data_IF_195893066389
#
_entry.id   IF_195893066389
#
_cell.length_a   1.000
_cell.length_b   1.000
_cell.length_c   1.000
_cell.angle_alpha   90.00
_cell.angle_beta   90.00
_cell.angle_gamma   90.00
#
_symmetry.space_group_name_H-M   'P 1'
#
loop_
_entity.id
_entity.type
_entity.pdbx_description
1 polymer ?
#
# COMPACT_ATOMS: atom_id res chain seq x y z
N UNK A 1 -9.14 26.86 7.22
CA UNK A 1 -9.68 25.00 6.67
C UNK A 1 -8.80 24.13 7.78
N UNK A 2 -9.23 22.93 7.57
CA UNK A 2 -8.36 22.33 8.71
C UNK A 2 -7.03 22.06 7.53
N UNK A 3 -5.59 21.38 7.80
CA UNK A 3 -4.74 21.17 6.94
C UNK A 3 -4.41 19.84 7.45
N UNK A 4 -3.28 19.38 6.99
CA UNK A 4 -2.87 18.16 6.56
C UNK A 4 -1.49 18.08 6.83
N UNK A 5 -0.56 17.25 7.52
CA UNK A 5 0.86 16.75 7.22
C UNK A 5 1.15 15.66 7.13
N UNK A 6 2.10 15.36 6.69
CA UNK A 6 2.77 13.61 5.98
C UNK A 6 3.56 13.51 7.40
N UNK A 7 3.73 12.48 7.92
CA UNK A 7 4.33 12.02 9.42
C UNK A 7 5.34 10.82 8.76
N UNK A 8 6.35 10.60 8.40
CA UNK A 8 7.10 9.06 8.67
C UNK A 8 6.50 8.13 9.06
N UNK A 9 6.12 6.98 8.86
CA UNK A 9 5.85 6.38 10.06
C UNK A 9 6.78 4.92 10.04
N UNK A 10 7.35 4.66 8.05
CA UNK A 10 8.20 3.53 8.26
C UNK A 10 8.60 3.29 7.16
N UNK A 11 9.02 2.16 6.55
CA UNK A 11 9.20 1.44 5.26
C UNK A 11 8.25 -0.03 4.92
N UNK A 12 7.82 -0.26 3.58
CA UNK A 12 7.53 -1.12 3.56
C UNK A 12 8.22 -1.81 2.45
N UNK A 13 9.07 -3.22 2.64
CA UNK A 13 10.02 -3.73 1.29
C UNK A 13 8.61 -4.54 0.90
N UNK A 14 8.68 -5.13 -0.76
CA UNK A 14 7.77 -6.00 -1.09
C UNK A 14 8.43 -6.81 -2.37
N UNK A 15 8.26 -7.95 -2.01
CA UNK A 15 8.58 -8.36 -3.50
C UNK A 15 7.52 -9.07 -4.42
N UNK A 16 7.47 -8.83 -5.82
CA UNK A 16 6.24 -8.99 -6.60
C UNK A 16 6.71 -10.52 -7.19
N UNK A 17 5.99 -11.16 -7.53
CA UNK A 17 5.90 -12.62 -8.27
C UNK A 17 5.42 -12.54 -9.41
N UNK A 18 4.47 -13.75 -9.69
CA UNK A 18 4.06 -14.15 -10.79
C UNK A 18 2.58 -12.60 -11.12
N UNK A 19 2.90 -12.52 -12.74
CA UNK A 19 2.04 -11.45 -13.60
C UNK A 19 1.03 -12.57 -14.02
N UNK A 20 -0.17 -12.44 -14.04
CA UNK A 20 -1.02 -12.71 -14.50
C UNK A 20 -2.19 -11.39 -15.60
N UNK A 21 -1.24 -11.33 -16.97
CA UNK A 21 -2.33 -10.89 -17.98
C UNK A 21 -3.79 -11.47 -18.06
N UNK A 22 -5.15 -10.64 -17.68
CA UNK A 22 -6.16 -10.95 -17.44
C UNK A 22 -6.71 -10.69 -19.10
N UNK A 23 -6.15 -9.83 -19.54
CA UNK A 23 -6.41 -8.62 -20.97
C UNK A 23 -7.37 -7.49 -20.98
N UNK A 24 -7.26 -7.24 -21.96
CA UNK A 24 -8.05 -5.71 -22.09
C UNK A 24 -9.47 -5.84 -22.29
N UNK A 25 -9.89 -5.01 -21.37
CA UNK A 25 -11.15 -4.33 -20.86
C UNK A 25 -11.64 -3.00 -21.04
N UNK A 26 -12.70 -2.65 -20.80
CA UNK A 26 -13.45 -1.40 -20.36
C UNK A 26 -12.42 -0.34 -20.18
N UNK A 27 -12.12 0.06 -19.32
CA UNK A 27 -10.90 0.59 -18.60
C UNK A 27 -9.23 0.49 -18.73
N UNK A 28 -8.98 -0.33 -19.31
CA UNK A 28 -7.87 -0.83 -19.66
C UNK A 28 -7.51 -2.17 -19.31
N UNK A 29 -6.13 -2.66 -19.13
CA UNK A 29 -5.36 -4.18 -19.29
C UNK A 29 -5.22 -4.55 -18.10
N UNK A 30 -6.25 -5.49 -17.75
CA UNK A 30 -6.65 -6.08 -16.27
C UNK A 30 -5.43 -7.04 -15.96
N UNK A 31 -4.64 -6.63 -14.70
CA UNK A 31 -3.69 -7.55 -14.76
C UNK A 31 -4.36 -8.41 -13.18
N UNK A 32 -3.35 -8.82 -12.66
CA UNK A 32 -3.06 -9.85 -11.38
C UNK A 32 -2.10 -9.94 -11.24
N UNK A 33 -1.06 -9.13 -10.23
CA UNK A 33 0.11 -9.70 -9.77
C UNK A 33 -0.12 -10.28 -8.35
N UNK A 34 0.65 -11.14 -8.11
CA UNK A 34 0.90 -11.74 -7.14
C UNK A 34 2.15 -10.95 -6.54
N UNK A 35 1.59 -10.82 -5.05
CA UNK A 35 2.68 -10.28 -3.82
C UNK A 35 3.07 -11.47 -2.95
N UNK A 36 4.36 -12.01 -3.20
CA UNK A 36 5.40 -12.74 -2.80
C UNK A 36 5.38 -12.84 -1.04
N UNK A 37 6.02 -11.40 -0.93
CA UNK A 37 6.45 -11.36 0.39
C UNK A 37 5.95 -9.49 0.48
N UNK A 38 5.70 -9.42 1.79
CA UNK A 38 5.85 -7.79 2.21
C UNK A 38 6.85 -7.68 3.82
N UNK A 39 7.46 -6.83 3.91
CA UNK A 39 7.66 -6.55 5.18
C UNK A 39 7.83 -5.02 5.64
N UNK A 40 6.81 -4.56 6.96
CA UNK A 40 6.76 -3.63 7.29
C UNK A 40 7.90 -3.59 8.75
N UNK A 41 9.13 -2.46 8.37
CA UNK A 41 9.77 -1.79 9.42
C UNK A 41 9.66 -0.24 9.55
N UNK A 42 9.17 -0.12 11.14
CA UNK A 42 8.61 1.13 11.57
C UNK A 42 8.66 0.78 12.76
N UNK A 43 9.17 2.30 13.94
CA UNK A 43 9.19 2.58 15.35
C UNK A 43 8.00 1.93 16.28
N UNK A 44 6.58 1.79 15.58
CA UNK A 44 5.61 1.56 16.29
C UNK A 44 5.01 0.00 16.07
N UNK A 45 5.64 -0.30 14.66
CA UNK A 45 4.65 -1.41 13.95
C UNK A 45 6.05 -2.25 13.22
N UNK A 46 6.57 -3.40 13.40
CA UNK A 46 7.03 -4.22 12.84
C UNK A 46 6.03 -5.49 12.11
N UNK A 47 5.98 -6.02 10.83
CA UNK A 47 5.07 -6.50 10.63
C UNK A 47 5.63 -7.26 8.99
N UNK A 48 5.13 -8.46 8.96
CA UNK A 48 5.57 -8.88 7.98
C UNK A 48 4.28 -9.71 6.99
N UNK A 49 3.74 -9.89 5.95
CA UNK A 49 3.04 -10.91 5.31
C UNK A 49 3.14 -12.31 6.01
N UNK A 50 1.10 -12.31 6.17
CA UNK A 50 0.93 -13.31 7.34
C UNK A 50 0.66 -14.58 6.86
N UNK A 51 -0.08 -14.99 5.45
CA UNK A 51 0.05 -15.64 4.83
C UNK A 51 0.34 -15.44 3.11
N UNK A 52 0.13 -16.25 2.08
CA UNK A 52 -0.12 -16.14 0.76
C UNK A 52 -1.43 -15.56 0.15
N UNK A 53 -1.64 -14.47 0.40
CA UNK A 53 -3.46 -13.62 0.20
C UNK A 53 -3.21 -12.38 -0.30
N UNK A 54 -1.78 -11.82 -0.71
CA UNK A 54 -1.65 -10.87 -1.09
C UNK A 54 -1.71 -10.65 -2.52
N UNK A 55 -2.24 -9.64 -3.24
CA UNK A 55 -1.96 -9.53 -5.01
C UNK A 55 -2.60 -7.67 -4.94
N UNK A 56 -2.37 -7.61 -6.46
CA UNK A 56 -2.47 -6.37 -6.82
C UNK A 56 -3.24 -6.32 -8.02
N UNK A 57 -4.52 -5.88 -8.19
CA UNK A 57 -5.59 -5.75 -8.97
C UNK A 57 -5.48 -5.00 -10.20
N UNK A 58 -4.30 -4.92 -10.49
CA UNK A 58 -3.81 -3.27 -11.19
C UNK A 58 -4.65 -3.58 -12.24
N UNK A 59 -4.92 -2.21 -12.81
CA UNK A 59 -5.44 -1.64 -14.53
C UNK A 59 -4.36 -1.23 -15.01
N UNK A 60 -3.77 -1.25 -16.32
CA UNK A 60 -2.91 -0.11 -16.84
C UNK A 60 -3.98 0.39 -17.84
N UNK A 61 -2.97 1.78 -18.35
CA UNK A 61 -4.01 2.85 -19.35
C UNK A 61 -4.04 2.01 -20.89
N UNK A 62 -4.38 2.63 -21.76
CA UNK A 62 -4.37 2.00 -22.92
C UNK A 62 -3.05 2.39 -23.09
N UNK A 63 -2.62 3.43 -22.99
CA UNK A 63 -1.04 3.59 -23.72
C UNK A 63 0.00 3.31 -22.68
N UNK A 64 -0.66 2.40 -22.12
CA UNK A 64 0.84 1.87 -20.86
C UNK A 64 1.96 2.31 -20.21
N UNK A 65 1.41 3.68 -19.74
CA UNK A 65 1.76 4.53 -18.97
C UNK A 65 1.72 4.38 -17.90
N UNK A 66 0.06 4.23 -17.21
CA UNK A 66 -0.16 4.98 -16.16
C UNK A 66 -1.10 3.25 -15.71
N UNK A 67 -0.61 2.87 -14.22
CA UNK A 67 -1.05 1.68 -13.50
C UNK A 67 -2.25 2.30 -12.65
N UNK A 68 -3.42 1.81 -12.67
CA UNK A 68 -4.04 2.18 -11.17
C UNK A 68 -4.13 0.66 -10.06
N UNK A 69 -3.71 1.29 -8.65
CA UNK A 69 -3.74 -0.13 -8.35
C UNK A 69 -5.24 -0.56 -7.49
N UNK A 70 -5.46 -1.58 -6.84
CA UNK A 70 -5.93 -2.22 -5.82
C UNK A 70 -5.26 -3.61 -5.24
N UNK A 71 -5.11 -3.32 -4.41
CA UNK A 71 -4.46 -3.92 -3.13
C UNK A 71 -5.17 -4.15 -2.01
N UNK A 72 -4.37 -5.72 -1.76
CA UNK A 72 -5.00 -6.45 0.00
C UNK A 72 -4.22 -7.40 0.03
N UNK A 73 -3.94 -7.33 1.75
CA UNK A 73 -3.38 -8.29 2.07
C UNK A 73 -3.48 -8.21 3.69
N UNK A 74 -2.99 -9.44 3.79
CA UNK A 74 -2.76 -9.08 5.52
C UNK A 74 -1.68 -9.49 6.01
N UNK A 75 -1.12 -8.37 7.55
CA UNK A 75 0.42 -8.36 7.74
C UNK A 75 0.36 -9.25 9.45
N UNK A 76 1.17 -9.86 9.76
CA UNK A 76 1.32 -10.46 11.18
C UNK A 76 2.66 -9.70 12.08
N UNK A 77 2.16 -9.08 13.03
CA UNK A 77 3.21 -8.13 13.78
C UNK A 77 4.02 -9.24 14.31
N UNK A 78 5.10 -8.78 14.66
CA UNK A 78 6.29 -9.63 15.20
C UNK A 78 5.75 -10.12 16.38
N UNK A 79 5.06 -9.91 17.32
CA UNK A 79 4.56 -10.06 18.74
C UNK A 79 2.86 -10.74 18.39
N UNK A 80 2.50 -11.30 17.08
CA UNK A 80 1.44 -12.38 16.65
C UNK A 80 0.21 -11.42 16.58
N UNK A 81 0.04 -9.91 16.41
CA UNK A 81 -1.20 -9.43 16.58
C UNK A 81 -1.18 -9.32 14.47
N UNK A 82 -2.82 -9.33 14.18
CA UNK A 82 -2.84 -9.35 12.82
C UNK A 82 -3.34 -7.94 12.08
N UNK A 83 -3.14 -7.46 10.89
CA UNK A 83 -3.57 -6.26 10.35
C UNK A 83 -3.93 -6.16 9.11
N UNK A 84 -5.32 -6.37 8.79
CA UNK A 84 -5.60 -6.40 7.48
C UNK A 84 -4.99 -4.88 6.52
N UNK A 85 -4.89 -4.94 5.67
CA UNK A 85 -4.52 -3.52 4.37
C UNK A 85 -5.06 -3.96 3.02
N UNK A 86 -5.60 -2.68 2.31
CA UNK A 86 -6.23 -2.36 1.01
C UNK A 86 -5.58 -1.09 0.79
N UNK A 87 -5.33 -1.24 -0.54
CA UNK A 87 -5.05 0.35 -0.95
C UNK A 87 -5.54 0.44 -1.96
N UNK A 88 -5.77 1.50 -2.83
CA UNK A 88 -5.89 1.82 -4.43
C UNK A 88 -4.66 3.09 -4.51
N UNK A 89 -4.37 3.29 -5.59
CA UNK A 89 -3.43 4.25 -5.71
C UNK A 89 -2.91 4.39 -7.69
N UNK A 90 -2.34 5.14 -8.13
CA UNK A 90 -1.43 5.54 -9.32
C UNK A 90 -0.22 5.39 -9.51
N UNK A 91 0.57 4.06 -10.26
CA UNK A 91 1.59 4.37 -10.68
C UNK A 91 2.59 5.19 -11.79
N UNK A 92 3.47 5.33 -12.32
CA UNK A 92 3.85 5.94 -13.14
C UNK A 92 4.72 4.81 -14.04
N UNK A 93 4.59 4.21 -14.82
CA UNK A 93 4.99 2.51 -15.50
C UNK A 93 6.38 3.31 -16.07
N UNK A 94 6.82 4.86 -16.39
CA UNK A 94 7.37 5.07 -17.37
C UNK A 94 8.49 5.37 -16.02
N UNK A 95 8.43 5.62 -14.87
CA UNK A 95 9.51 6.42 -13.61
C UNK A 95 9.37 5.22 -13.11
N UNK A 96 8.22 3.94 -13.12
CA UNK A 96 8.71 3.04 -11.76
C UNK A 96 8.02 3.40 -10.54
N UNK A 97 7.58 4.73 -10.82
CA UNK A 97 7.15 5.12 -9.28
C UNK A 97 5.88 4.88 -8.53
N UNK A 98 5.26 5.22 -7.69
CA UNK A 98 3.87 4.87 -7.09
C UNK A 98 4.00 5.28 -5.89
N UNK A 99 2.47 6.21 -5.62
CA UNK A 99 1.65 6.95 -4.85
C UNK A 99 0.08 6.22 -4.59
N UNK A 100 -0.31 5.46 -3.25
CA UNK A 100 -0.93 5.04 -2.70
C UNK A 100 -1.64 5.36 -1.57
N UNK A 101 -3.09 4.83 -1.18
CA UNK A 101 -3.68 5.37 0.58
C UNK A 101 -4.20 3.91 1.03
N UNK A 102 -3.02 3.38 1.91
CA UNK A 102 -3.17 2.44 2.61
C UNK A 102 -4.54 2.53 3.62
N UNK A 103 -5.39 1.73 4.15
CA UNK A 103 -6.02 1.73 4.76
C UNK A 103 -6.08 0.58 6.17
N UNK A 104 -5.99 0.58 7.22
CA UNK A 104 -6.20 -0.75 8.29
C UNK A 104 -7.13 -1.46 8.87
N UNK A 105 -7.09 -2.07 8.74
CA UNK A 105 -8.24 -3.00 10.32
C UNK A 105 -8.00 -3.98 10.52
N UNK A 106 -7.56 -3.94 11.79
CA UNK A 106 -7.31 -5.08 13.31
C UNK A 106 -8.37 -5.05 14.60
N UNK A 107 -7.86 -6.28 14.92
CA UNK A 107 -8.74 -6.91 15.65
C UNK A 107 -8.16 -6.64 17.44
N UNK A 108 -6.62 -5.97 17.20
CA UNK A 108 -5.61 -6.01 18.55
C UNK A 108 -6.03 -5.22 19.65
N UNK A 109 -6.42 -4.77 20.59
CA UNK A 109 -6.24 -3.38 21.39
C UNK A 109 -5.23 -3.04 21.21
N UNK A 110 -3.51 -3.61 21.44
CA UNK A 110 -2.64 -3.07 21.22
C UNK A 110 -2.39 -2.19 20.19
N UNK A 111 -2.77 -2.36 18.73
CA UNK A 111 -2.78 -1.92 18.02
C UNK A 111 -3.98 -1.22 17.42
N UNK A 112 -4.45 -0.77 18.21
CA UNK A 112 -5.75 0.05 17.96
C UNK A 112 -5.72 1.13 17.16
N UNK A 113 -4.91 2.07 17.66
CA UNK A 113 -5.06 2.96 17.24
C UNK A 113 -4.65 2.94 15.86
N UNK A 114 -4.16 1.85 14.71
CA UNK A 114 -3.94 1.71 13.59
C UNK A 114 -5.54 1.99 12.48
N UNK A 115 -6.41 1.36 13.46
CA UNK A 115 -8.05 1.33 12.92
C UNK A 115 -8.04 3.22 12.63
N UNK A 116 -7.45 4.10 13.15
CA UNK A 116 -7.90 5.49 13.31
C UNK A 116 -6.71 6.62 12.39
N UNK A 117 -5.78 5.88 11.32
CA UNK A 117 -4.75 6.16 10.35
C UNK A 117 -5.76 6.41 9.07
N UNK A 118 -5.46 7.33 8.20
CA UNK A 118 -4.46 7.33 7.40
C UNK A 118 -3.68 7.37 6.66
N UNK A 119 -3.33 6.27 5.84
CA UNK A 119 -1.91 6.00 5.33
C UNK A 119 -1.51 6.72 4.13
N UNK A 120 -0.36 7.34 3.60
CA UNK A 120 -0.31 7.49 2.29
C UNK A 120 1.40 7.24 2.06
N UNK A 121 1.46 6.10 0.89
CA UNK A 121 2.92 5.26 0.54
C UNK A 121 3.66 6.15 -0.68
N UNK A 122 4.70 6.57 -0.95
CA UNK A 122 5.16 6.80 -1.93
C UNK A 122 6.10 5.65 -2.28
N UNK A 123 6.62 5.13 -3.86
CA UNK A 123 7.32 3.81 -3.92
C UNK A 123 7.90 4.19 -5.05
N UNK A 124 8.83 3.24 -5.33
CA UNK A 124 9.56 2.72 -6.54
C UNK A 124 9.37 1.30 -6.35
N UNK A 125 9.78 1.01 -7.74
CA UNK A 125 9.64 -0.62 -8.34
C UNK A 125 10.85 -0.73 -9.14
N UNK A 126 11.61 -1.58 -9.31
CA UNK A 126 12.36 -2.34 -10.25
C UNK A 126 11.84 -3.10 -10.85
N UNK A 127 11.72 -3.17 -12.05
CA UNK A 127 10.82 -3.89 -12.49
C UNK A 127 11.19 -5.55 -13.06
N UNK A 128 12.48 -5.70 -13.46
CA UNK A 128 13.38 -6.43 -13.70
C UNK A 128 13.67 -7.60 -12.74
N UNK A 129 13.55 -7.27 -11.39
CA UNK A 129 13.74 -7.84 -10.28
C UNK A 129 12.48 -8.19 -9.40
N UNK A 130 11.75 -7.19 -9.32
CA UNK A 130 10.29 -7.39 -9.00
C UNK A 130 10.26 -6.69 -7.53
N UNK A 131 11.79 -6.06 -6.97
CA UNK A 131 11.47 -5.39 -5.73
C UNK A 131 10.87 -4.33 -6.03
N UNK A 132 10.41 -3.74 -4.95
CA UNK A 132 9.59 -2.41 -4.61
C UNK A 132 9.64 -2.15 -3.49
N UNK A 133 10.10 -0.61 -2.94
CA UNK A 133 9.76 0.12 -1.58
C UNK A 133 8.93 0.96 -1.74
N UNK A 134 8.13 0.88 -0.56
CA UNK A 134 7.27 2.03 -0.30
C UNK A 134 8.07 3.03 1.11
N UNK A 135 8.10 4.06 1.15
CA UNK A 135 7.81 5.11 2.51
C UNK A 135 6.66 4.79 2.76
N UNK A 136 6.30 4.91 4.21
CA UNK A 136 5.04 4.75 4.90
C UNK A 136 4.98 6.26 5.45
N UNK A 137 3.55 6.52 5.35
CA UNK A 137 3.29 8.31 6.04
C UNK A 137 2.15 7.77 6.69
N UNK A 138 1.86 8.45 7.90
CA UNK A 138 0.45 8.85 8.48
C UNK A 138 0.39 10.38 8.13
N UNK A 139 -0.87 10.53 7.87
CA UNK A 139 -1.61 12.09 7.40
C UNK A 139 -1.62 12.34 8.81
N UNK A 140 -1.11 13.59 9.15
CA UNK A 140 -1.72 14.22 10.54
C UNK A 140 -2.68 15.50 10.09
N UNK A 141 -3.72 15.50 10.44
CA UNK A 141 -4.57 16.24 10.68
C UNK A 141 -5.19 17.58 11.62
N UNK A 142 -4.77 18.85 11.22
CA UNK A 142 -4.82 19.75 12.47
C UNK A 142 -6.30 20.27 11.94
N UNK A 143 -7.32 20.62 12.83
CA UNK A 143 -8.20 21.40 12.89
C UNK A 143 -8.16 22.36 13.01
N UNK A 144 -8.87 23.44 12.13
CA UNK A 144 -9.31 24.76 12.72
C UNK A 144 -9.64 25.19 13.37
N UNK A 145 -9.06 26.22 14.26
CA UNK A 145 -9.51 26.43 15.71
C UNK A 145 -10.89 27.31 15.45
N UNK A 146 -11.86 26.80 16.29
CA UNK A 146 -13.27 27.71 16.54
C UNK A 146 -14.25 27.10 14.89
N UNK A 147 -14.22 26.44 14.44
CA UNK A 147 -14.42 25.70 13.15
C UNK A 147 -15.84 24.53 13.23
N UNK A 148 -15.14 23.98 15.00
CA UNK A 148 -16.46 22.98 15.48
C UNK A 148 -16.28 23.17 16.84
#
# INVERSE_FOLDING_TARGET
>A
MATAELVEAGLIEVQLGELLEVGDGANGTRLVIEVKDVTVSGDKVNASLAIRDAADWGTVSQDGTLLSLDVRFTLKTDDGEYIYVEYTGRGDLTNGTLAAAPTFQTGSEKYSWINRIQGVISGQVNMETGKLVYRLYEVKVTAEEGLV
#
